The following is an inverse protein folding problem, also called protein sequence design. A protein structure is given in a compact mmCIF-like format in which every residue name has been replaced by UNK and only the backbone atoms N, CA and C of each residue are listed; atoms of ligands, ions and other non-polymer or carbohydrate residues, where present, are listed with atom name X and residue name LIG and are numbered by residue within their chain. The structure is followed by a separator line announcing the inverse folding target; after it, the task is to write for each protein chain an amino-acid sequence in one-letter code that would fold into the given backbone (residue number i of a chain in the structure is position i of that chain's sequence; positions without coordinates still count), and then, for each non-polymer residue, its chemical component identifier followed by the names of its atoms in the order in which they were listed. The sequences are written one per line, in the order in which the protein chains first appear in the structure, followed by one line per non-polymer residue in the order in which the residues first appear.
data_IF_651398784202
#
_entry.id   IF_651398784202
#
_cell.length_a   1.000
_cell.length_b   1.000
_cell.length_c   1.000
_cell.angle_alpha   90.00
_cell.angle_beta   90.00
_cell.angle_gamma   90.00
#
_symmetry.space_group_name_H-M   'P 1'
#
loop_
_entity.id
_entity.type
_entity.pdbx_description
1 polymer ?
#
# COMPACT_ATOMS: atom_id res chain seq x y z
N UNK A 1 -33.63 6.59 5.52
CA UNK A 1 -32.18 7.07 4.34
C UNK A 1 -31.77 6.06 4.40
N UNK A 2 -32.20 5.40 3.29
CA UNK A 2 -30.69 4.74 2.49
C UNK A 2 -29.34 4.46 2.35
N UNK A 3 -28.03 4.08 2.73
CA UNK A 3 -27.31 4.31 2.06
C UNK A 3 -26.58 4.62 0.83
N UNK A 4 -26.48 5.95 0.49
CA UNK A 4 -25.88 6.17 -1.13
C UNK A 4 -25.37 4.81 -1.74
N UNK A 5 -26.10 5.15 -2.66
CA UNK A 5 -25.13 4.58 -3.93
C UNK A 5 -23.92 4.55 -4.07
N UNK A 6 -22.97 3.32 -4.29
CA UNK A 6 -21.90 3.81 -4.67
C UNK A 6 -21.76 4.01 -5.98
N UNK A 7 -21.72 4.90 -6.45
CA UNK A 7 -21.82 5.74 -7.71
C UNK A 7 -19.96 6.07 -7.94
N UNK A 8 -19.16 5.16 -8.54
CA UNK A 8 -18.63 4.52 -9.30
C UNK A 8 -17.92 3.31 -9.07
N UNK A 9 -17.92 2.96 -10.45
CA UNK A 9 -17.01 1.68 -11.00
C UNK A 9 -16.02 2.32 -11.28
N UNK A 10 -15.29 3.18 -10.24
CA UNK A 10 -13.57 3.21 -9.87
C UNK A 10 -13.04 1.69 -10.27
N UNK A 11 -12.43 1.43 -10.75
CA UNK A 11 -11.24 0.35 -11.24
C UNK A 11 -11.11 -0.07 -10.07
N UNK A 12 -11.84 -1.21 -10.09
CA UNK A 12 -11.65 -2.28 -8.47
C UNK A 12 -10.21 -2.36 -8.25
N UNK A 13 -9.73 -2.39 -7.30
CA UNK A 13 -8.65 -2.19 -6.55
C UNK A 13 -8.22 -4.08 -6.75
N UNK A 14 -6.90 -4.36 -7.25
CA UNK A 14 -6.91 -5.59 -6.88
C UNK A 14 -5.67 -6.00 -6.03
N UNK A 15 -5.63 -6.33 -4.65
CA UNK A 15 -4.45 -6.96 -4.03
C UNK A 15 -4.46 -8.71 -4.51
N UNK A 16 -3.26 -9.02 -5.00
CA UNK A 16 -2.71 -10.06 -5.27
C UNK A 16 -1.22 -10.41 -4.77
N UNK A 17 -1.38 -11.81 -4.46
CA UNK A 17 -0.23 -12.61 -3.58
C UNK A 17 0.20 -13.65 -4.88
N UNK A 18 1.47 -12.82 -5.22
CA UNK A 18 2.06 -13.70 -6.61
C UNK A 18 3.59 -14.06 -6.13
N UNK A 19 3.33 -16.00 -6.34
CA UNK A 19 4.64 -16.58 -6.02
C UNK A 19 5.26 -16.40 -7.07
N UNK A 20 6.62 -15.88 -6.92
CA UNK A 20 8.03 -15.62 -7.89
C UNK A 20 8.86 -16.46 -7.01
N UNK A 21 10.13 -16.79 -8.19
CA UNK A 21 11.36 -17.62 -8.32
C UNK A 21 11.98 -17.28 -6.89
N UNK A 22 11.88 -15.48 -6.58
CA UNK A 22 12.58 -15.28 -5.40
C UNK A 22 11.83 -15.24 -4.32
N UNK A 23 10.53 -15.77 -4.16
CA UNK A 23 9.58 -15.61 -3.00
C UNK A 23 8.26 -15.00 -3.39
N UNK A 24 7.43 -14.77 -2.35
CA UNK A 24 6.27 -13.77 -2.35
C UNK A 24 6.19 -12.14 -2.88
N UNK A 25 5.23 -12.10 -3.41
CA UNK A 25 4.99 -10.72 -3.79
C UNK A 25 3.62 -10.24 -3.53
N UNK A 26 3.47 -9.10 -2.84
CA UNK A 26 2.20 -8.56 -2.75
C UNK A 26 2.21 -7.40 -4.03
N UNK A 27 1.06 -8.07 -5.11
CA UNK A 27 0.76 -6.72 -6.10
C UNK A 27 -0.36 -5.96 -5.61
N UNK A 28 -0.17 -4.27 -5.84
CA UNK A 28 -1.38 -3.97 -5.28
C UNK A 28 -1.69 -2.89 -6.87
N UNK A 29 -3.02 -2.97 -7.34
CA UNK A 29 -2.95 -2.43 -8.41
C UNK A 29 -4.35 -1.45 -8.39
N UNK A 30 -4.72 -0.71 -9.08
CA UNK A 30 -6.30 -0.01 -8.90
C UNK A 30 -6.36 1.02 -7.97
N UNK A 31 -7.54 1.46 -7.54
CA UNK A 31 -8.41 1.82 -6.59
C UNK A 31 -8.38 0.73 -5.24
N UNK A 32 -7.41 0.93 -3.98
CA UNK A 32 -7.06 -0.58 -3.19
C UNK A 32 -8.29 0.06 -1.95
N UNK A 33 -9.31 -0.46 -2.02
CA UNK A 33 -10.35 0.22 -1.16
C UNK A 33 -10.58 -1.05 -0.13
N UNK A 34 -11.35 -0.69 1.17
CA UNK A 34 -11.94 -1.66 2.00
C UNK A 34 -12.24 -3.18 1.54
N UNK A 35 -13.06 -3.37 0.50
CA UNK A 35 -13.69 -4.53 0.08
C UNK A 35 -12.33 -5.15 -0.40
N UNK A 36 -11.75 -4.43 -1.20
CA UNK A 36 -10.20 -4.91 -2.05
C UNK A 36 -9.71 -5.67 -1.14
N UNK A 37 -9.53 -5.09 0.20
CA UNK A 37 -8.48 -5.54 1.31
C UNK A 37 -9.73 -6.92 2.28
N UNK A 38 -10.43 -6.40 2.44
CA UNK A 38 -11.68 -7.99 3.04
C UNK A 38 -11.43 -8.98 2.28
N UNK A 39 -11.49 -8.86 1.01
CA UNK A 39 -11.70 -9.75 0.17
C UNK A 39 -10.25 -10.81 -0.24
N UNK A 40 -9.24 -10.11 -0.30
CA UNK A 40 -7.97 -10.56 0.46
C UNK A 40 -7.67 -11.06 1.23
N UNK A 41 -7.94 -10.80 2.40
CA UNK A 41 -7.96 -11.32 4.07
C UNK A 41 -8.54 -12.65 4.13
N UNK A 42 -9.90 -12.49 3.70
CA UNK A 42 -10.86 -13.36 3.41
C UNK A 42 -10.53 -15.07 2.82
N UNK A 43 -9.33 -14.81 1.74
CA UNK A 43 -8.85 -15.44 0.99
C UNK A 43 -7.62 -15.97 1.40
N UNK A 44 -6.71 -15.19 1.86
CA UNK A 44 -5.40 -15.71 2.13
C UNK A 44 -4.97 -15.75 4.03
N UNK A 45 -6.38 -14.55 4.52
CA UNK A 45 -5.60 -14.96 5.97
C UNK A 45 -5.59 -13.47 6.78
N UNK A 46 -5.71 -13.34 8.07
CA UNK A 46 -5.55 -11.79 8.60
C UNK A 46 -3.74 -11.98 9.17
N UNK A 47 -3.21 -13.20 8.95
CA UNK A 47 -1.49 -13.16 9.40
C UNK A 47 -0.90 -12.80 8.15
N UNK A 48 0.12 -11.64 8.30
CA UNK A 48 0.56 -11.04 7.61
C UNK A 48 2.00 -11.84 6.69
N UNK A 49 1.09 -12.15 5.45
CA UNK A 49 2.25 -13.12 4.94
C UNK A 49 3.66 -13.38 4.63
N UNK A 50 4.88 -13.55 5.07
CA UNK A 50 6.07 -13.19 4.27
C UNK A 50 5.90 -12.83 3.49
N UNK A 51 6.30 -11.71 2.63
CA UNK A 51 6.58 -11.86 1.38
C UNK A 51 7.85 -10.72 1.33
N UNK A 52 8.50 -10.76 0.34
CA UNK A 52 10.08 -10.33 -0.10
C UNK A 52 9.98 -9.21 -1.06
N UNK A 53 8.92 -8.56 -1.72
CA UNK A 53 8.79 -7.64 -2.19
C UNK A 53 6.83 -7.23 -2.15
N UNK A 54 6.94 -5.82 -1.93
CA UNK A 54 5.42 -4.95 -2.59
C UNK A 54 5.82 -4.43 -3.67
N UNK A 55 4.81 -5.03 -4.72
CA UNK A 55 4.19 -3.80 -5.60
C UNK A 55 3.25 -3.40 -5.89
N UNK A 56 3.41 -1.56 -5.18
CA UNK A 56 2.10 -0.59 -4.77
C UNK A 56 2.31 0.08 -6.62
N UNK A 57 3.29 -0.04 -7.54
CA UNK A 57 3.62 0.87 -8.43
C UNK A 57 2.19 1.46 -9.57
N UNK A 58 1.09 0.40 -9.27
CA UNK A 58 0.44 1.04 -10.25
C UNK A 58 -0.97 0.76 -9.91
N UNK A 59 -0.32 1.53 -7.95
CA UNK A 59 -1.75 1.76 -7.49
C UNK A 59 -2.26 3.00 -7.99
N UNK A 60 -3.15 3.48 -7.82
CA UNK A 60 -4.18 5.05 -8.14
C UNK A 60 -5.12 5.51 -7.28
N UNK A 61 -5.12 4.85 -6.38
CA UNK A 61 -5.84 5.16 -5.05
C UNK A 61 -5.79 4.30 -3.76
N UNK A 62 -5.67 4.51 -2.87
CA UNK A 62 -5.69 3.98 -1.23
C UNK A 62 -6.78 4.61 -0.29
N UNK A 63 -8.00 3.51 0.14
CA UNK A 63 -8.03 3.80 1.29
C UNK A 63 -7.44 3.51 2.58
N UNK A 64 -7.94 3.84 3.75
CA UNK A 64 -7.04 3.72 5.19
C UNK A 64 -6.96 2.49 5.48
N UNK A 65 -7.77 1.35 5.19
CA UNK A 65 -7.29 0.14 5.83
C UNK A 65 -6.41 -0.42 4.73
N UNK A 66 -5.84 0.06 3.40
CA UNK A 66 -5.51 -0.86 2.71
C UNK A 66 -3.73 0.02 2.93
N UNK A 67 -3.74 1.19 3.67
CA UNK A 67 -2.18 1.99 4.30
C UNK A 67 -2.39 1.14 5.39
N UNK A 68 -2.88 0.87 6.16
CA UNK A 68 -2.41 -0.22 7.06
C UNK A 68 -2.21 -1.62 7.22
N UNK A 69 -3.29 -2.16 6.02
CA UNK A 69 -2.71 -3.28 5.60
C UNK A 69 -1.19 -2.99 5.19
N UNK A 70 -0.52 -2.15 4.62
CA UNK A 70 0.50 -1.80 3.76
C UNK A 70 2.01 -1.85 5.03
N UNK A 71 1.14 -1.25 5.82
CA UNK A 71 2.41 -1.26 7.41
C UNK A 71 2.23 -1.98 8.28
N UNK A 72 1.17 -2.78 8.21
CA UNK A 72 1.29 -4.85 8.73
C UNK A 72 2.03 -5.15 8.17
N UNK A 73 2.34 -5.20 6.60
CA UNK A 73 3.22 -5.69 6.24
C UNK A 73 4.81 -5.71 6.46
N UNK A 74 5.07 -4.43 6.35
CA UNK A 74 6.25 -3.81 6.35
C UNK A 74 6.92 -3.91 7.87
N UNK A 75 5.74 -3.55 8.84
CA UNK A 75 6.16 -4.03 10.41
C UNK A 75 6.84 -4.97 10.24
N UNK A 76 6.13 -6.22 9.53
CA UNK A 76 6.65 -7.75 9.82
C UNK A 76 7.38 -8.15 9.01
N UNK A 77 7.72 -7.44 8.36
CA UNK A 77 8.86 -7.66 7.14
C UNK A 77 10.08 -7.12 7.48
N UNK A 78 10.04 -6.13 8.36
CA UNK A 78 10.71 -5.48 9.41
C UNK A 78 11.44 -6.69 10.19
N UNK A 79 10.04 -6.51 11.22
CA UNK A 79 10.67 -7.88 12.37
C UNK A 79 11.08 -9.01 12.15
N UNK A 80 10.77 -9.69 10.61
CA UNK A 80 11.48 -11.13 10.56
C UNK A 80 12.63 -11.26 10.04
N UNK A 81 13.03 -9.46 9.95
CA UNK A 81 14.96 -9.48 9.35
C UNK A 81 14.96 -9.11 8.32
N UNK A 82 13.75 -9.66 7.32
CA UNK A 82 14.26 -9.12 5.89
C UNK A 82 13.40 -8.14 4.90
N UNK A 83 14.09 -6.81 5.12
CA UNK A 83 13.67 -6.07 4.62
C UNK A 83 13.20 -5.90 2.84
N UNK A 84 11.67 -5.45 3.04
CA UNK A 84 11.02 -5.64 1.41
C UNK A 84 11.27 -4.95 0.39
N UNK A 85 11.68 -5.23 -0.51
CA UNK A 85 11.86 -4.32 -1.29
C UNK A 85 10.02 -3.82 -2.34
N UNK A 86 9.92 -2.43 -1.72
CA UNK A 86 8.84 -1.59 -1.80
C UNK A 86 9.05 -1.13 -3.16
N UNK A 87 7.88 -1.23 -3.91
CA UNK A 87 7.50 -0.40 -5.43
C UNK A 87 6.74 0.83 -5.29
N UNK A 88 7.03 1.64 -4.74
CA UNK A 88 6.03 2.82 -4.48
C UNK A 88 5.51 3.72 -6.21
N UNK A 89 4.57 3.60 -6.08
CA UNK A 89 4.08 4.83 -7.01
C UNK A 89 3.95 6.51 -6.10
N UNK A 90 4.09 7.45 -7.22
CA UNK A 90 4.37 9.05 -6.43
C UNK A 90 2.71 9.03 -5.40
N UNK A 91 2.05 8.59 -5.71
CA UNK A 91 0.58 8.64 -4.78
C UNK A 91 1.08 7.55 -3.88
N UNK A 92 1.54 6.30 -3.57
CA UNK A 92 1.43 5.61 -2.20
C UNK A 92 2.91 6.16 -1.43
N UNK A 93 3.51 7.03 -1.75
CA UNK A 93 4.72 7.79 -1.58
C UNK A 93 3.95 8.84 -0.46
N UNK A 94 2.97 9.65 -1.07
CA UNK A 94 2.24 10.80 -0.60
C UNK A 94 1.29 10.65 0.67
N UNK A 95 0.75 9.15 0.40
CA UNK A 95 -0.32 8.73 1.15
C UNK A 95 0.82 8.34 2.35
N UNK A 96 1.74 7.36 2.36
CA UNK A 96 2.66 7.07 3.48
C UNK A 96 3.23 8.14 4.03
N UNK A 97 3.65 9.30 3.44
CA UNK A 97 4.06 10.62 3.98
C UNK A 97 3.10 11.06 5.48
N UNK A 98 1.79 11.62 4.53
CA UNK A 98 0.92 11.63 5.45
C UNK A 98 -0.26 10.68 6.70
N UNK A 99 0.06 9.37 6.23
CA UNK A 99 0.16 8.60 7.74
C UNK A 99 0.93 8.20 8.26
N UNK A 100 2.17 8.22 8.12
CA UNK A 100 3.17 8.64 8.94
C UNK A 100 4.18 9.49 8.99
N UNK A 101 3.06 10.71 9.91
CA UNK A 101 3.85 12.11 10.14
C UNK A 101 5.16 11.81 11.14
N UNK A 102 5.22 10.87 11.37
CA UNK A 102 6.28 10.74 12.28
C UNK A 102 7.80 10.39 11.81
N UNK A 103 7.56 9.19 10.68
CA UNK A 103 9.16 8.70 9.89
C UNK A 103 9.52 9.38 8.82
N UNK A 104 10.13 10.65 9.20
CA UNK A 104 11.62 11.93 8.25
C UNK A 104 11.29 11.86 6.86
N UNK A 105 10.49 12.66 6.21
CA UNK A 105 10.88 13.16 5.07
C UNK A 105 12.12 13.81 5.41
N UNK A 106 13.09 13.84 4.74
CA UNK A 106 14.36 15.04 4.55
C UNK A 106 13.18 16.26 4.56
N UNK A 107 13.52 17.38 5.09
CA UNK A 107 13.29 18.90 4.49
C UNK A 107 13.82 19.45 2.91
N UNK A 108 13.33 19.51 2.11
CA UNK A 108 13.25 19.66 0.69
C UNK A 108 14.82 20.88 1.17
N UNK A 109 15.65 20.79 0.13
CA UNK A 109 17.07 22.16 0.36
C UNK A 109 16.32 23.18 0.39
N UNK A 110 16.21 24.84 1.16
CA UNK A 110 16.06 25.83 0.79
C UNK A 110 17.32 26.33 -0.29
N UNK A 111 16.52 26.30 -1.67
CA UNK A 111 17.22 26.87 -2.97
C UNK A 111 16.50 27.37 -3.98
N UNK A 112 16.08 28.47 -3.50
CA UNK A 112 16.52 29.63 -4.68
C UNK A 112 15.09 30.44 -4.50
N UNK A 113 15.94 31.64 -4.06
CA UNK A 113 15.10 33.01 -4.16
C UNK A 113 15.45 33.32 -5.87
N UNK A 114 14.52 34.19 -5.72
CA UNK A 114 14.63 34.99 -7.47
C UNK A 114 15.66 36.52 -7.03
N UNK A 115 16.04 36.59 -8.48
CA UNK A 115 16.79 38.24 -8.38
C UNK A 115 15.94 39.22 -7.73
#
# INVERSE_FOLDING_TARGET
MPPAPPDSATARGVVRLLNTAGGRVLCLAGDVDAAAVESFLRRYGREPARVEAIDAGSVTGLSAPAVELLLDHLDAAERAGRPVTVRRSPLVDRVLATALPGRRRPPAPPGSVPP
#
